data_IF_893449879532
#
_entry.id   IF_893449879532
#
_cell.length_a   1.000
_cell.length_b   1.000
_cell.length_c   1.000
_cell.angle_alpha   90.00
_cell.angle_beta   90.00
_cell.angle_gamma   90.00
#
_symmetry.space_group_name_H-M   'P 1'
#
loop_
_entity.id
_entity.type
_entity.pdbx_description
1 polymer ?
#
# COMPACT_ATOMS: atom_id res chain seq x y z
N UNK A 1 5.18 -2.69 -4.02
CA UNK A 1 5.75 -1.79 -4.92
C UNK A 1 5.94 -2.82 -6.17
N UNK A 2 6.01 -3.23 -7.59
CA UNK A 2 6.53 -3.31 -8.17
C UNK A 2 8.24 -2.74 -8.52
N UNK A 3 9.43 -3.81 -8.91
CA UNK A 3 10.76 -3.56 -8.33
C UNK A 3 11.59 -3.49 -7.06
N UNK A 4 10.81 -3.21 -6.09
CA UNK A 4 11.70 -3.31 -5.06
C UNK A 4 12.40 -4.16 -4.45
N UNK A 5 12.29 -5.18 -5.45
CA UNK A 5 13.30 -6.58 -4.75
C UNK A 5 14.50 -5.60 -5.80
N UNK A 6 14.78 -5.48 -6.54
CA UNK A 6 15.82 -5.15 -7.45
C UNK A 6 15.96 -3.62 -6.63
N UNK A 7 15.25 -2.92 -6.23
CA UNK A 7 15.82 -1.64 -5.99
C UNK A 7 16.67 -1.75 -4.20
N UNK A 8 16.44 -3.25 -3.53
CA UNK A 8 16.87 -3.64 -2.39
C UNK A 8 18.12 -3.61 -2.54
N UNK A 9 18.20 -4.70 -3.90
CA UNK A 9 19.87 -5.19 -4.21
C UNK A 9 20.56 -4.11 -4.58
N UNK A 10 20.34 -3.68 -5.27
CA UNK A 10 20.72 -2.09 -5.61
C UNK A 10 21.53 -0.91 -4.42
N UNK A 11 20.68 -0.88 -3.55
CA UNK A 11 21.23 0.11 -2.62
C UNK A 11 21.10 -0.61 -1.08
N UNK A 12 21.57 -1.58 -1.40
CA UNK A 12 21.77 -2.82 0.20
C UNK A 12 22.80 -2.16 1.08
N UNK A 13 23.69 -1.50 0.43
CA UNK A 13 24.81 -0.28 1.64
C UNK A 13 23.85 0.81 1.60
N UNK A 14 23.28 1.26 1.12
CA UNK A 14 22.75 2.43 1.20
C UNK A 14 20.91 2.45 1.84
N UNK A 15 20.90 2.27 3.11
CA UNK A 15 19.48 2.04 3.98
C UNK A 15 19.49 3.58 4.39
N UNK A 16 19.84 4.38 4.47
CA UNK A 16 19.85 5.92 4.41
C UNK A 16 18.96 6.27 2.85
N UNK A 17 18.81 6.04 2.23
CA UNK A 17 18.43 6.22 0.89
C UNK A 17 17.08 4.95 0.75
N UNK A 18 17.44 3.99 1.51
CA UNK A 18 15.69 2.97 0.94
C UNK A 18 14.73 3.69 2.57
N UNK A 19 15.63 3.41 3.61
CA UNK A 19 14.14 3.46 4.67
C UNK A 19 13.84 4.88 4.91
N UNK A 20 14.05 6.01 4.17
CA UNK A 20 13.55 7.34 4.27
C UNK A 20 12.41 7.42 3.38
N UNK A 21 12.70 7.13 2.02
CA UNK A 21 11.88 6.50 0.73
C UNK A 21 10.50 5.77 1.23
N UNK A 22 10.70 4.52 1.84
CA UNK A 22 9.65 3.69 2.41
C UNK A 22 8.75 4.52 3.32
N UNK A 23 9.29 5.26 4.55
CA UNK A 23 8.58 6.17 5.28
C UNK A 23 7.74 7.35 4.63
N UNK A 24 8.39 8.16 3.71
CA UNK A 24 7.05 8.90 2.77
C UNK A 24 6.41 8.59 2.27
N UNK A 25 6.78 6.83 1.95
CA UNK A 25 5.72 6.39 1.21
C UNK A 25 4.93 5.76 2.04
N UNK A 26 4.94 5.57 3.02
CA UNK A 26 4.07 5.24 4.40
C UNK A 26 3.13 6.02 4.69
N UNK A 27 3.80 7.22 4.62
CA UNK A 27 2.99 8.53 5.62
C UNK A 27 2.07 9.05 4.84
N UNK A 28 2.69 9.02 3.19
CA UNK A 28 1.76 9.57 2.18
C UNK A 28 0.66 8.69 1.56
N UNK A 29 0.88 6.68 1.83
CA UNK A 29 -0.06 6.14 1.96
C UNK A 29 -1.06 6.02 2.88
N UNK A 30 -0.67 6.31 3.83
CA UNK A 30 -1.71 6.64 5.34
C UNK A 30 -2.64 7.42 5.34
N UNK A 31 -1.91 8.85 5.02
CA UNK A 31 -2.94 10.12 4.71
C UNK A 31 -3.65 9.85 3.57
N UNK A 32 -3.51 9.31 2.93
CA UNK A 32 -4.89 9.28 1.63
C UNK A 32 -6.15 8.22 2.00
N UNK A 33 -5.33 7.32 2.46
CA UNK A 33 -6.17 6.18 3.03
C UNK A 33 -7.08 6.71 3.71
N UNK A 34 -6.95 7.13 4.75
CA UNK A 34 -7.53 8.24 6.32
C UNK A 34 -8.66 8.67 5.67
N UNK A 35 -7.87 9.94 4.56
CA UNK A 35 -8.90 11.30 3.71
C UNK A 35 -10.15 10.50 3.03
N UNK A 36 -9.81 9.56 2.98
CA UNK A 36 -11.16 8.81 2.01
C UNK A 36 -11.43 7.69 2.82
N UNK A 37 -11.38 8.08 4.09
CA UNK A 37 -12.77 7.53 5.35
C UNK A 37 -12.12 5.98 5.57
N UNK A 38 -10.74 5.12 5.08
CA UNK A 38 -10.43 3.99 5.21
C UNK A 38 -9.36 3.52 6.38
N UNK A 39 -9.62 2.51 6.82
CA UNK A 39 -8.24 2.24 7.82
C UNK A 39 -7.37 1.60 7.43
N UNK A 40 -6.04 2.04 7.80
CA UNK A 40 -4.98 1.51 7.74
C UNK A 40 -5.05 0.32 9.07
N UNK A 41 -4.75 -1.09 7.99
CA UNK A 41 -4.69 -2.04 8.34
C UNK A 41 -3.52 -2.60 9.04
N UNK A 42 -2.30 -2.55 8.00
CA UNK A 42 -0.81 -2.76 7.51
C UNK A 42 0.08 -2.45 6.91
N UNK A 43 1.20 -2.45 7.40
CA UNK A 43 2.05 -2.20 6.07
C UNK A 43 2.50 -4.14 6.20
N UNK A 44 2.89 -4.27 4.58
CA UNK A 44 3.28 -5.41 4.29
C UNK A 44 4.78 -4.74 3.26
N UNK A 45 5.27 -5.27 4.05
CA UNK A 45 7.31 -5.27 3.32
C UNK A 45 7.25 -3.67 2.25
N UNK A 46 6.92 -3.63 1.44
CA UNK A 46 7.03 -2.71 0.52
C UNK A 46 5.30 -1.76 -0.08
N UNK A 47 4.48 -2.46 0.83
CA UNK A 47 3.27 -2.01 0.53
C UNK A 47 2.32 -2.20 1.66
N UNK A 48 1.48 -1.34 1.17
CA UNK A 48 -0.11 -1.23 2.36
C UNK A 48 -0.94 -1.65 2.00
N UNK A 49 -2.27 -2.35 3.17
CA UNK A 49 -3.32 -2.58 3.60
C UNK A 49 -4.21 -1.70 3.78
N UNK A 50 -5.46 -1.52 3.40
CA UNK A 50 -6.02 -0.42 3.95
C UNK A 50 -7.38 -1.01 3.68
N UNK A 51 -8.65 -0.69 4.66
CA UNK A 51 -9.90 -1.34 4.80
C UNK A 51 -10.58 -0.27 4.56
N UNK A 52 -11.94 -0.54 3.73
CA UNK A 52 -12.63 0.67 3.47
C UNK A 52 -14.53 -0.41 4.16
N UNK A 53 -15.05 0.44 4.87
CA UNK A 53 -16.38 0.38 5.35
C UNK A 53 -16.66 -0.43 6.06
N UNK A 54 -14.89 -0.53 7.37
CA UNK A 54 -15.11 -0.85 8.43
C UNK A 54 -16.24 -0.07 9.37
N UNK A 55 -16.09 1.10 9.58
CA UNK A 55 -16.49 2.23 10.31
C UNK A 55 -18.23 2.57 9.87
N UNK A 56 -18.54 1.97 8.26
CA UNK A 56 -19.66 2.82 7.87
C UNK A 56 -20.61 2.75 8.55
N UNK A 57 -21.76 3.34 9.34
CA UNK A 57 -22.93 2.48 9.45
C UNK A 57 -24.08 1.64 8.45
N UNK A 58 -24.15 0.32 8.34
CA UNK A 58 -25.27 0.04 7.74
C UNK A 58 -25.26 -0.05 6.46
N UNK A 59 -24.49 -1.01 5.88
CA UNK A 59 -25.33 -1.30 4.22
C UNK A 59 -24.83 -0.67 2.97
N UNK A 60 -24.46 0.11 3.38
CA UNK A 60 -23.82 1.48 2.02
C UNK A 60 -22.77 0.39 1.45
N UNK A 61 -22.54 -0.67 1.06
CA UNK A 61 -20.89 -0.60 -0.02
C UNK A 61 -20.68 -0.13 -1.03
N UNK A 62 -21.58 0.60 -1.98
CA UNK A 62 -21.17 1.16 -2.88
C UNK A 62 -20.42 2.42 -2.83
N UNK A 63 -20.56 3.26 -1.59
CA UNK A 63 -19.74 4.27 -1.37
C UNK A 63 -18.45 3.95 -0.51
N UNK A 64 -18.04 2.73 -0.14
CA UNK A 64 -16.43 2.30 0.32
C UNK A 64 -15.75 2.03 -0.74
N UNK A 65 -16.25 1.85 -1.99
CA UNK A 65 -16.22 0.82 -2.92
C UNK A 65 -15.65 1.97 -3.71
N UNK A 66 -15.92 3.26 -3.99
CA UNK A 66 -15.91 4.58 -4.76
C UNK A 66 -14.43 5.09 -3.78
N UNK A 67 -14.46 5.17 -2.48
CA UNK A 67 -13.60 5.49 -2.10
C UNK A 67 -12.40 4.85 -2.07
N UNK A 68 -12.44 3.61 -1.85
CA UNK A 68 -11.27 2.54 -2.56
C UNK A 68 -10.54 2.98 -3.97
N UNK A 69 -11.31 2.61 -4.65
CA UNK A 69 -10.93 3.24 -6.12
C UNK A 69 -10.69 4.87 -6.15
N UNK A 70 -10.59 5.80 -5.19
CA UNK A 70 -10.60 7.34 -5.29
C UNK A 70 -9.29 7.30 -4.85
N UNK A 71 -9.41 6.53 -3.55
CA UNK A 71 -7.90 6.58 -3.16
C UNK A 71 -6.67 6.02 -3.68
N UNK A 72 -6.88 4.58 -4.66
CA UNK A 72 -5.74 4.02 -4.91
C UNK A 72 -5.64 4.88 -6.09
N UNK A 73 -6.53 5.74 -6.99
CA UNK A 73 -6.04 6.54 -7.85
C UNK A 73 -5.41 7.72 -7.42
N UNK A 74 -5.41 8.54 -6.42
CA UNK A 74 -4.56 9.34 -5.65
C UNK A 74 -3.33 9.02 -5.12
N UNK A 75 -3.41 7.31 -4.67
CA UNK A 75 -1.99 6.82 -4.50
C UNK A 75 -1.08 6.58 -5.47
N UNK A 76 -2.05 6.63 -6.72
CA UNK A 76 -0.79 6.13 -7.95
C UNK A 76 -0.72 7.38 -8.52
N UNK A 77 -1.29 8.37 -8.34
CA UNK A 77 -0.43 9.89 -9.18
C UNK A 77 0.02 10.26 -8.03
N UNK A 78 -0.07 10.36 -6.80
CA UNK A 78 0.97 11.19 -5.74
C UNK A 78 2.50 10.26 -5.50
N UNK A 79 2.00 8.90 -5.91
CA UNK A 79 3.35 7.91 -6.30
C UNK A 79 4.51 8.20 -7.79
N UNK A 80 4.04 8.40 -8.23
CA UNK A 80 4.30 9.24 -9.50
C UNK A 80 5.86 10.17 -9.39
N UNK A 81 5.07 11.64 -8.16
CA UNK A 81 5.89 12.31 -7.85
C UNK A 81 7.11 12.21 -6.82
N UNK A 82 6.88 11.03 -6.37
CA UNK A 82 7.51 10.60 -4.78
C UNK A 82 8.56 9.94 -5.78
N UNK A 83 7.97 8.67 -6.75
CA UNK A 83 9.32 8.11 -7.23
C UNK A 83 9.95 8.80 -7.95
N UNK A 84 9.72 10.02 -8.80
CA UNK A 84 10.30 10.75 -9.88
C UNK A 84 11.33 11.57 -8.81
N UNK A 85 11.18 12.41 -7.70
CA UNK A 85 11.99 12.66 -6.45
C UNK A 85 12.97 11.59 -5.92
N UNK A 86 12.43 10.19 -5.65
CA UNK A 86 13.22 9.29 -5.19
C UNK A 86 14.62 8.77 -6.21
N UNK A 87 14.35 8.70 -7.72
CA UNK A 87 15.14 8.07 -8.63
C UNK A 87 16.12 9.36 -8.69
N UNK A 88 15.75 10.41 -8.85
CA UNK A 88 16.79 11.53 -9.36
C UNK A 88 17.85 11.44 -7.89
N UNK A 89 17.49 10.92 -6.48
CA UNK A 89 18.14 11.07 -5.98
C UNK A 89 18.83 9.67 -5.67
N UNK A 90 18.78 8.57 -6.11
CA UNK A 90 19.70 7.15 -6.14
C UNK A 90 20.35 6.94 -7.44
N UNK A 91 20.20 7.95 -8.49
CA UNK A 91 20.71 7.69 -9.33
C UNK A 91 22.14 8.25 -9.30
N UNK A 92 22.12 9.39 -8.34
CA UNK A 92 23.51 9.79 -8.22
C UNK A 92 24.35 8.80 -7.23
N UNK A 93 23.53 8.16 -6.33
CA UNK A 93 24.63 7.26 -5.52
C UNK A 93 25.02 5.76 -6.67
N UNK A 94 24.35 5.50 -7.17
CA UNK A 94 24.41 4.44 -8.34
C UNK A 94 24.39 4.35 -9.65
N UNK A 95 25.46 3.81 -10.33
CA UNK A 95 24.90 3.61 -12.06
C UNK A 95 24.38 2.64 -12.09
N UNK A 96 22.94 2.71 -11.86
CA UNK A 96 21.42 1.75 -12.18
C UNK A 96 20.57 3.12 -12.44
N UNK A 97 20.03 1.75 -13.65
CA UNK A 97 19.04 2.75 -14.34
C UNK A 97 17.67 1.65 -13.37
N UNK A 98 17.01 2.90 -12.25
CA UNK A 98 15.86 2.47 -11.33
C UNK A 98 15.23 2.64 -11.65
N UNK A 99 13.71 1.47 -11.79
CA UNK A 99 12.62 1.18 -12.27
C UNK A 99 12.13 0.70 -11.19
N UNK A 100 10.96 1.36 -10.40
CA UNK A 100 9.60 1.12 -9.66
C UNK A 100 8.50 1.58 -9.91
N UNK A 101 7.51 1.08 -9.74
CA UNK A 101 6.00 1.18 -9.47
C UNK A 101 4.88 0.86 -8.09
N UNK A 102 3.69 1.49 -8.47
CA UNK A 102 2.82 1.26 -7.24
C UNK A 102 1.69 0.29 -8.11
N UNK A 103 1.93 -1.30 -7.48
CA UNK A 103 0.04 -2.03 -7.82
C UNK A 103 -0.91 -1.51 -6.65
N UNK A 104 -1.88 -1.88 -7.33
CA UNK A 104 -3.43 -1.62 -6.32
C UNK A 104 -3.95 -2.65 -6.89
N UNK A 105 -4.69 -3.18 -5.93
CA UNK A 105 -5.68 -4.43 -6.13
C UNK A 105 -7.04 -4.54 -5.15
N UNK A 106 -7.82 -4.10 -5.96
CA UNK A 106 -9.04 -3.65 -5.00
C UNK A 106 -9.77 -4.94 -5.32
N UNK A 107 -10.94 -5.16 -3.81
CA UNK A 107 -12.01 -6.58 -3.98
C UNK A 107 -13.13 -5.39 -2.94
N UNK A 108 -14.50 -6.07 -3.16
CA UNK A 108 -15.29 -6.15 -2.22
C UNK A 108 -15.75 -6.98 -1.72
N UNK A 109 -16.67 -7.28 -0.63
CA UNK A 109 -17.21 -8.27 -0.33
C UNK A 109 -16.70 -8.31 1.36
N UNK A 110 -17.82 -9.79 1.43
CA UNK A 110 -17.81 -9.91 3.22
C UNK A 110 -16.19 -10.27 3.53
N UNK A 111 -16.14 -9.87 4.86
CA UNK A 111 -14.71 -10.58 5.73
C UNK A 111 -14.98 -10.05 6.88
N UNK A 112 -14.15 -11.16 7.67
CA UNK A 112 -13.86 -10.83 9.27
C UNK A 112 -13.13 -9.83 9.80
N UNK A 113 -13.88 -8.66 10.53
CA UNK A 113 -12.60 -7.63 10.49
C UNK A 113 -12.59 -7.64 12.41
N UNK A 114 -11.34 -7.47 12.74
CA UNK A 114 -11.28 -7.69 13.99
C UNK A 114 -10.00 -7.54 14.54
N UNK A 115 -9.90 -7.37 16.08
CA UNK A 115 -8.76 -7.63 16.48
C UNK A 115 -8.25 -9.42 16.53
N UNK A 116 -6.93 -9.64 15.65
CA UNK A 116 -6.67 -11.24 15.65
C UNK A 116 -5.23 -11.31 15.89
N UNK A 117 -4.93 -12.52 17.09
CA UNK A 117 -3.58 -13.24 17.06
C UNK A 117 -3.92 -13.76 18.34
N UNK A 118 -2.64 -13.55 19.25
CA UNK A 118 -2.83 -14.53 20.44
C UNK A 118 -2.96 -13.17 21.63
N UNK A 119 -2.56 -13.77 22.27
CA UNK A 119 -2.79 -13.24 24.19
C UNK A 119 -0.87 -12.02 24.65
N UNK A 120 0.14 -12.42 23.49
CA UNK A 120 0.90 -11.67 23.46
C UNK A 120 0.73 -10.48 22.19
N UNK A 121 0.19 -11.39 21.10
CA UNK A 121 0.49 -9.76 20.20
C UNK A 121 -0.95 -10.15 19.14
N UNK A 122 -1.70 -9.32 18.99
CA UNK A 122 -2.70 -8.68 18.51
C UNK A 122 -2.86 -7.66 17.58
N UNK A 123 -3.59 -7.44 16.22
CA UNK A 123 -3.38 -6.52 15.26
C UNK A 123 -4.69 -7.22 14.70
N UNK A 124 -5.39 -5.44 14.72
CA UNK A 124 -6.31 -5.20 13.67
C UNK A 124 -6.22 -5.50 12.31
N UNK A 125 -7.36 -6.15 11.88
CA UNK A 125 -7.25 -6.60 10.53
C UNK A 125 -8.23 -7.74 9.98
N UNK A 126 -8.53 -7.76 8.50
CA UNK A 126 -9.73 -8.15 8.09
C UNK A 126 -8.87 -9.66 7.31
N UNK A 127 -9.66 -11.00 7.77
CA UNK A 127 -9.68 -12.12 6.59
C UNK A 127 -11.06 -12.05 5.84
N UNK A 128 -10.61 -13.70 5.12
CA UNK A 128 -11.81 -13.81 4.48
C UNK A 128 -10.92 -14.20 2.99
N UNK A 129 -11.71 -14.66 1.77
CA UNK A 129 -11.59 -14.90 0.80
C UNK A 129 -11.52 -13.81 -0.57
N UNK A 130 -12.50 -12.57 0.47
CA UNK A 130 -12.16 -11.27 -0.28
C UNK A 130 -11.09 -11.05 -0.42
N UNK A 131 -10.62 -10.54 1.11
CA UNK A 131 -8.84 -10.26 1.37
C UNK A 131 -7.93 -10.77 0.13
N UNK A 132 -7.92 -12.38 0.53
CA UNK A 132 -7.11 -12.84 -0.40
C UNK A 132 -7.06 -12.58 -1.97
N UNK A 133 -8.65 -12.37 -2.18
CA UNK A 133 -8.80 -12.44 -4.13
C UNK A 133 -7.70 -10.55 -3.90
N UNK A 134 -8.43 -9.58 -3.18
CA UNK A 134 -7.44 -8.49 -3.06
C UNK A 134 -5.56 -8.69 -3.35
N UNK A 135 -5.04 -9.52 -2.61
CA UNK A 135 -3.73 -9.72 -3.17
C UNK A 135 -3.45 -10.28 -4.32
N UNK A 136 -4.57 -11.21 -4.52
CA UNK A 136 -3.98 -11.54 -5.75
C UNK A 136 -4.50 -10.81 -7.28
N UNK A 137 -5.43 -9.90 -6.85
CA UNK A 137 -5.60 -8.48 -7.70
C UNK A 137 -3.74 -7.99 -8.26
N UNK A 138 -3.49 -7.38 -6.48
CA UNK A 138 -2.20 -6.90 -6.64
C UNK A 138 -1.20 -7.28 -7.24
N UNK A 139 -1.36 -8.46 -7.35
CA UNK A 139 -0.25 -9.07 -7.88
C UNK A 139 0.19 -8.99 -9.33
N UNK A 140 -1.49 -9.79 -9.75
CA UNK A 140 -1.15 -9.71 -11.19
C UNK A 140 -1.30 -8.56 -11.93
N UNK A 141 -1.35 -7.12 -11.42
CA UNK A 141 -1.53 -5.70 -11.90
C UNK A 141 -0.35 -5.82 -12.41
N UNK A 142 0.24 -5.30 -13.93
CA UNK A 142 1.56 -5.40 -14.30
C UNK A 142 2.05 -3.51 -14.21
N UNK A 143 1.05 -2.34 -14.12
CA UNK A 143 1.00 -0.85 -14.39
C UNK A 143 0.36 -0.63 -12.92
#
# INVERSE_FOLDING_TARGET
MKGFSKLCDILKTYSTLLVPFLREFFDMARKIIFEYGGVLDKYMGDGVMGIFGFESKSGECTGNAICAVAAALELKDRFKDLQAKWICIWEKHVPHTITIGLKCGINTGYAIVGNIGTKRRTQFTALGTTVNIACRLTNLCDR
#
